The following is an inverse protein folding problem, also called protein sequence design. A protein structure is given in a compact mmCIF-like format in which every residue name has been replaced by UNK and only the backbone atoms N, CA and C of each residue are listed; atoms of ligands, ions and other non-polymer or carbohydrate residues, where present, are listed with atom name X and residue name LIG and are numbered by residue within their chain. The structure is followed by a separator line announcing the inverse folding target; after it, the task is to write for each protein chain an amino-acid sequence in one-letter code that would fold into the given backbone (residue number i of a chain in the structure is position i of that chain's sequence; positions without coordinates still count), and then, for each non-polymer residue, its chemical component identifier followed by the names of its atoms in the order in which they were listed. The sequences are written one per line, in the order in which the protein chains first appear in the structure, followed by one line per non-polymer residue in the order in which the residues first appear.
data_IF_875840086079
#
_entry.id   IF_875840086079
#
_cell.length_a   1.000
_cell.length_b   1.000
_cell.length_c   1.000
_cell.angle_alpha   90.00
_cell.angle_beta   90.00
_cell.angle_gamma   90.00
#
_symmetry.space_group_name_H-M   'P 1'
#
loop_
_entity.id
_entity.type
_entity.pdbx_description
1 polymer ?
#
# COMPACT_ATOMS: atom_id res chain seq x y z
N UNK A 1 4.64 -19.63 -5.52
CA UNK A 1 4.81 -19.97 -4.62
C UNK A 1 4.33 -18.18 -3.59
N UNK A 2 3.30 -18.36 -2.77
CA UNK A 2 2.60 -17.33 -1.88
C UNK A 2 4.01 -16.40 -1.77
N UNK A 3 4.03 -15.53 -1.49
CA UNK A 3 5.25 -13.84 -1.08
C UNK A 3 4.15 -13.72 0.15
N UNK A 4 2.65 -14.23 0.79
CA UNK A 4 2.17 -13.29 1.63
C UNK A 4 0.85 -14.88 2.00
N UNK A 5 1.05 -15.20 3.17
CA UNK A 5 -0.21 -16.00 3.63
C UNK A 5 -0.61 -15.35 5.13
N UNK A 6 -1.92 -14.99 5.12
CA UNK A 6 -2.55 -14.89 6.71
C UNK A 6 -3.72 -15.99 6.85
N UNK A 7 -3.19 -16.79 8.07
CA UNK A 7 -4.30 -17.90 8.60
C UNK A 7 -4.99 -17.65 9.53
N UNK A 8 -6.52 -17.28 9.68
CA UNK A 8 -7.52 -16.91 10.75
C UNK A 8 -7.05 -15.84 11.40
N UNK A 9 -6.47 -14.83 10.56
CA UNK A 9 -5.98 -13.62 11.76
C UNK A 9 -7.17 -13.25 12.63
N UNK A 10 -6.94 -12.70 14.18
CA UNK A 10 -7.56 -11.94 14.70
C UNK A 10 -6.77 -10.83 15.22
N UNK A 11 -7.41 -9.67 15.45
CA UNK A 11 -7.01 -8.21 15.87
C UNK A 11 -7.82 -7.62 16.91
N UNK A 12 -7.78 -7.73 18.58
CA UNK A 12 -8.41 -6.69 19.04
C UNK A 12 -7.60 -5.55 19.69
N UNK A 13 -8.27 -4.69 20.68
CA UNK A 13 -7.70 -3.56 21.56
C UNK A 13 -8.58 -3.61 22.44
N UNK A 14 -7.98 -3.64 23.93
CA UNK A 14 -8.42 -3.52 25.07
C UNK A 14 -9.34 -4.78 25.52
N UNK A 15 -9.08 -5.73 24.78
CA UNK A 15 -10.28 -6.75 25.55
C UNK A 15 -11.11 -6.91 24.10
N UNK A 16 -11.34 -5.90 23.26
CA UNK A 16 -12.81 -5.72 22.33
C UNK A 16 -11.94 -6.50 20.93
N UNK A 17 -12.17 -7.23 20.23
CA UNK A 17 -12.33 -7.45 18.94
C UNK A 17 -12.58 -6.74 17.84
N UNK A 18 -11.14 -6.28 16.97
CA UNK A 18 -11.80 -5.12 15.87
C UNK A 18 -11.72 -6.07 14.47
N UNK A 19 -11.16 -6.85 14.54
CA UNK A 19 -10.88 -7.74 13.26
C UNK A 19 -10.61 -9.52 13.40
N UNK A 20 -11.45 -10.25 12.83
CA UNK A 20 -11.80 -11.77 13.23
C UNK A 20 -11.84 -12.74 12.03
N UNK A 21 -10.57 -13.42 12.10
CA UNK A 21 -10.97 -14.76 11.30
C UNK A 21 -10.56 -14.58 9.91
N UNK A 22 -9.89 -13.70 9.52
CA UNK A 22 -9.14 -13.12 8.45
C UNK A 22 -8.31 -14.58 7.18
N UNK A 23 -8.42 -14.71 6.32
CA UNK A 23 -7.97 -15.31 5.52
C UNK A 23 -7.63 -15.00 4.27
N UNK A 24 -6.18 -14.64 3.87
CA UNK A 24 -5.99 -14.83 2.22
C UNK A 24 -4.67 -15.20 2.06
N UNK A 25 -3.89 -15.47 0.49
CA UNK A 25 -3.09 -15.68 0.36
C UNK A 25 -2.64 -15.10 -1.00
N UNK A 26 -1.64 -14.09 -1.45
CA UNK A 26 -0.94 -13.76 -2.38
C UNK A 26 0.39 -14.36 -3.23
N UNK A 27 0.38 -14.66 -4.18
CA UNK A 27 1.02 -14.78 -5.09
C UNK A 27 2.32 -13.50 -5.35
N UNK A 28 3.57 -13.53 -5.75
CA UNK A 28 4.24 -12.35 -6.19
C UNK A 28 3.74 -12.36 -7.43
N UNK A 29 3.59 -10.75 -7.47
CA UNK A 29 2.67 -9.91 -8.60
C UNK A 29 1.25 -9.85 -8.56
N UNK A 30 0.84 -10.47 -7.41
CA UNK A 30 -0.62 -10.01 -6.98
C UNK A 30 -0.71 -8.48 -7.38
N UNK A 31 -1.77 -8.04 -6.95
CA UNK A 31 -2.45 -6.83 -6.60
C UNK A 31 -3.49 -7.00 -5.73
N UNK A 32 -3.74 -6.88 -4.75
CA UNK A 32 -4.66 -6.90 -4.10
C UNK A 32 -5.37 -5.56 -3.58
N UNK A 33 -6.67 -5.61 -3.40
CA UNK A 33 -7.15 -3.73 -2.65
C UNK A 33 -7.90 -4.79 -1.58
N UNK A 34 -7.47 -3.46 -0.51
CA UNK A 34 -8.42 -4.11 0.85
C UNK A 34 -9.92 -2.90 1.07
N UNK A 35 -10.94 -3.34 0.81
CA UNK A 35 -12.11 -2.48 0.71
C UNK A 35 -13.05 -2.56 2.18
N UNK A 36 -13.82 -1.96 2.26
CA UNK A 36 -14.91 -2.18 3.43
C UNK A 36 -14.93 -0.44 4.50
N UNK A 37 -15.75 -0.67 5.04
CA UNK A 37 -16.39 0.35 5.61
C UNK A 37 -15.57 1.16 6.91
N UNK A 38 -15.60 2.42 7.22
CA UNK A 38 -14.85 3.22 8.20
C UNK A 38 -14.88 1.99 9.19
N UNK A 39 -13.70 1.60 10.14
CA UNK A 39 -13.38 1.25 11.01
C UNK A 39 -13.40 -0.35 11.05
N UNK A 40 -14.01 -1.08 9.84
CA UNK A 40 -13.80 -2.73 9.55
C UNK A 40 -12.60 -2.98 9.73
N UNK A 41 -11.56 -2.80 10.55
CA UNK A 41 -10.33 -3.43 10.57
C UNK A 41 -9.26 -3.18 9.76
N UNK A 42 -9.22 -1.80 8.74
CA UNK A 42 -8.63 -2.20 7.55
C UNK A 42 -7.13 -1.45 8.00
N UNK A 43 -7.09 -0.71 8.58
CA UNK A 43 -5.83 0.04 9.34
C UNK A 43 -5.25 -0.80 10.26
N UNK A 44 -5.97 -1.51 10.89
CA UNK A 44 -5.20 -2.98 11.84
C UNK A 44 -5.17 -3.89 11.29
N UNK A 45 -5.62 -4.31 10.04
CA UNK A 45 -4.62 -5.46 9.10
C UNK A 45 -3.34 -4.93 8.68
N UNK A 46 -3.32 -3.57 8.46
CA UNK A 46 -1.64 -3.09 8.06
C UNK A 46 -0.95 -2.90 9.06
N UNK A 47 -1.37 -2.69 10.18
CA UNK A 47 -0.66 -2.95 11.58
C UNK A 47 -0.18 -4.02 11.97
N UNK A 48 -0.47 -5.27 11.86
CA UNK A 48 -0.48 -6.84 11.70
C UNK A 48 0.21 -7.10 10.28
N UNK A 49 0.43 -6.91 8.94
CA UNK A 49 1.22 -6.77 8.40
C UNK A 49 2.65 -6.56 8.27
N UNK A 50 2.85 -4.82 8.86
CA UNK A 50 3.71 -4.08 9.00
C UNK A 50 4.77 -4.89 10.22
N UNK A 51 3.89 -5.78 11.05
CA UNK A 51 4.46 -6.36 12.51
C UNK A 51 4.40 -4.93 13.29
N UNK A 52 3.97 -4.13 13.56
CA UNK A 52 3.59 -2.92 13.86
C UNK A 52 2.34 -3.39 15.64
N UNK A 53 1.69 -4.70 14.91
CA UNK A 53 0.88 -5.25 16.08
C UNK A 53 0.53 -7.25 16.07
N UNK A 54 0.59 -7.47 16.90
CA UNK A 54 0.76 -8.87 17.59
C UNK A 54 -0.71 -9.66 17.00
N UNK A 55 -1.52 -10.10 16.01
CA UNK A 55 -2.62 -11.10 16.12
C UNK A 55 -2.72 -11.81 17.17
N UNK A 56 -3.83 -11.43 17.78
CA UNK A 56 -4.11 -12.49 19.43
C UNK A 56 -4.67 -13.60 18.70
N UNK A 57 -4.86 -14.25 17.81
CA UNK A 57 -5.48 -15.50 16.68
C UNK A 57 -4.41 -15.60 15.26
N UNK A 58 -3.81 -16.75 14.71
CA UNK A 58 -3.94 -17.25 13.75
C UNK A 58 -2.33 -16.65 13.70
N UNK A 59 -1.86 -16.63 12.22
CA UNK A 59 -1.00 -16.67 11.65
C UNK A 59 -0.61 -15.27 10.28
N UNK A 60 0.57 -14.77 10.17
CA UNK A 60 0.95 -14.13 9.27
C UNK A 60 2.88 -14.90 8.68
N UNK A 61 2.38 -15.26 7.44
CA UNK A 61 3.72 -15.94 6.68
C UNK A 61 4.17 -15.22 5.87
N UNK A 62 5.41 -14.64 5.99
CA UNK A 62 6.29 -14.36 4.78
C UNK A 62 6.67 -15.34 3.58
N UNK A 63 6.56 -15.44 2.39
CA UNK A 63 7.18 -16.25 1.57
C UNK A 63 8.09 -15.49 1.03
N UNK A 64 9.42 -16.38 -0.03
CA UNK A 64 10.13 -15.76 -0.86
C UNK A 64 11.00 -14.86 -0.33
N UNK A 65 11.34 -15.27 0.96
CA UNK A 65 12.61 -14.50 1.93
C UNK A 65 12.30 -13.14 2.17
N UNK A 66 10.91 -12.74 1.93
CA UNK A 66 10.34 -11.50 2.40
C UNK A 66 10.70 -11.88 4.00
N UNK A 67 11.40 -10.22 4.26
CA UNK A 67 10.76 -9.84 5.82
C UNK A 67 9.62 -8.10 6.08
N UNK A 68 9.30 -8.70 6.90
CA UNK A 68 8.54 -7.22 7.17
C UNK A 68 9.29 -5.55 7.43
N UNK A 69 10.38 -6.11 6.97
CA UNK A 69 11.07 -4.49 7.18
C UNK A 69 11.39 -4.46 6.20
N UNK A 70 11.38 -5.25 4.96
CA UNK A 70 11.49 -4.97 3.22
C UNK A 70 10.27 -4.60 2.94
N UNK A 71 9.49 -4.37 3.74
CA UNK A 71 7.52 -3.87 2.54
C UNK A 71 7.95 -2.26 2.63
N UNK A 72 7.68 -2.09 1.22
CA UNK A 72 7.69 -0.33 1.13
C UNK A 72 5.95 -0.33 1.82
N UNK A 73 6.17 1.21 2.55
CA UNK A 73 4.84 1.00 3.29
C UNK A 73 4.74 2.81 2.34
N UNK A 74 3.62 3.25 1.95
CA UNK A 74 2.75 4.42 2.14
C UNK A 74 1.55 4.20 2.77
N UNK A 75 2.10 5.23 4.41
CA UNK A 75 1.14 5.33 5.39
C UNK A 75 -0.20 6.93 4.60
N UNK A 76 -1.49 6.58 4.69
CA UNK A 76 -2.30 7.59 5.11
C UNK A 76 -1.67 9.00 5.30
N UNK A 77 -1.40 9.98 4.37
CA UNK A 77 -1.10 11.24 4.64
C UNK A 77 -1.44 11.79 5.49
N UNK A 78 -1.10 12.51 6.68
CA UNK A 78 -1.28 13.57 7.38
C UNK A 78 -1.34 15.19 7.49
N UNK A 79 -1.65 16.03 7.67
CA UNK A 79 -0.91 17.53 7.19
C UNK A 79 0.63 17.68 7.96
N UNK A 80 0.54 17.00 9.05
CA UNK A 80 1.73 17.54 9.72
C UNK A 80 2.97 16.60 8.81
N UNK A 81 2.87 15.44 7.80
CA UNK A 81 3.67 15.21 7.00
C UNK A 81 3.78 15.65 5.48
N UNK A 82 2.53 16.53 5.17
CA UNK A 82 2.79 17.61 4.25
C UNK A 82 3.89 18.43 4.38
N UNK A 83 3.61 18.65 5.46
CA UNK A 83 4.66 20.49 5.89
C UNK A 83 5.91 19.93 6.06
N UNK A 84 6.54 18.76 5.83
CA UNK A 84 7.27 18.53 6.34
C UNK A 84 8.89 18.69 5.49
N UNK A 85 10.05 20.05 6.18
CA UNK A 85 11.26 20.81 5.44
C UNK A 85 12.08 20.31 5.25
N UNK A 86 11.78 19.08 4.20
CA UNK A 86 13.00 18.52 3.63
C UNK A 86 12.76 18.83 2.06
N UNK A 87 13.63 18.45 1.53
CA UNK A 87 14.15 17.99 0.00
C UNK A 87 13.08 17.07 -0.75
N UNK A 88 12.43 17.05 -1.51
CA UNK A 88 12.02 15.62 -2.10
C UNK A 88 13.08 14.57 -2.49
N UNK A 89 14.37 15.10 -2.60
CA UNK A 89 15.78 13.71 -3.05
C UNK A 89 15.82 13.23 -1.52
N UNK A 90 15.56 13.84 -0.13
CA UNK A 90 15.94 13.99 0.86
C UNK A 90 14.47 12.92 1.43
N UNK A 91 13.66 13.15 1.06
CA UNK A 91 12.53 12.06 1.45
C UNK A 91 12.73 11.04 0.54
N UNK A 92 12.95 11.14 -0.58
CA UNK A 92 12.85 9.73 -1.13
C UNK A 92 14.04 8.80 -0.93
N UNK A 93 15.27 9.50 -0.57
CA UNK A 93 16.68 8.80 0.18
C UNK A 93 16.02 7.96 1.66
N UNK A 94 15.17 8.76 2.02
CA UNK A 94 14.53 8.43 3.32
C UNK A 94 14.29 6.74 3.37
N UNK A 95 13.68 6.48 2.41
CA UNK A 95 13.20 4.69 1.63
C UNK A 95 14.31 3.83 1.94
N UNK A 96 15.59 4.19 1.55
CA UNK A 96 16.68 3.48 2.01
C UNK A 96 16.98 3.06 3.07
N UNK A 97 16.47 3.72 4.35
CA UNK A 97 16.94 3.25 5.52
C UNK A 97 17.21 2.09 5.80
N UNK A 98 15.80 1.33 6.14
CA UNK A 98 16.13 -0.48 5.66
C UNK A 98 17.57 -0.90 5.60
N UNK A 99 17.83 -0.41 4.48
CA UNK A 99 19.33 -1.19 4.16
C UNK A 99 20.60 -0.53 3.88
N UNK A 100 20.26 0.34 4.88
CA UNK A 100 21.99 0.86 5.90
C UNK A 100 22.28 -0.41 6.68
N UNK A 101 21.73 -0.92 7.32
CA UNK A 101 22.14 -1.94 8.29
C UNK A 101 23.46 -0.98 9.31
N UNK A 102 24.35 -1.26 9.55
CA UNK A 102 25.57 -0.70 10.02
C UNK A 102 26.14 0.93 9.31
N UNK A 103 25.63 1.47 8.47
CA UNK A 103 26.22 2.12 7.96
C UNK A 103 25.94 3.43 8.71
N UNK A 104 26.39 4.41 8.34
CA UNK A 104 25.80 5.64 8.68
C UNK A 104 25.63 6.87 7.99
N UNK A 105 25.68 6.21 6.45
CA UNK A 105 25.33 7.40 5.45
C UNK A 105 24.82 6.71 3.99
N UNK A 106 24.16 7.04 3.33
CA UNK A 106 24.04 6.52 2.17
C UNK A 106 25.14 6.73 1.21
N UNK A 107 25.19 5.06 0.56
CA UNK A 107 26.02 5.08 -0.36
C UNK A 107 25.77 5.41 -1.73
N UNK A 108 26.21 5.30 -2.65
CA UNK A 108 26.33 5.55 -4.24
C UNK A 108 25.05 4.70 -4.78
N UNK A 109 24.94 3.81 -4.03
CA UNK A 109 23.87 2.74 -4.87
C UNK A 109 22.57 3.01 -3.78
N UNK A 110 22.61 3.47 -2.75
CA UNK A 110 21.30 4.05 -2.08
C UNK A 110 20.57 5.34 -2.89
N UNK A 111 21.33 6.36 -3.23
CA UNK A 111 21.42 7.49 -3.98
C UNK A 111 21.08 7.71 -5.72
N UNK A 112 21.71 5.86 -6.27
CA UNK A 112 21.02 5.53 -7.45
C UNK A 112 19.39 5.14 -7.46
N UNK A 113 19.22 4.17 -6.58
CA UNK A 113 17.79 3.86 -6.50
C UNK A 113 17.17 4.99 -6.13
N UNK A 114 17.43 5.86 -5.10
CA UNK A 114 16.07 7.29 -5.40
C UNK A 114 16.34 7.70 -6.25
N UNK A 115 17.34 8.34 -6.93
CA UNK A 115 16.89 8.66 -8.32
C UNK A 115 16.32 7.91 -9.52
N UNK A 116 16.60 6.40 -9.48
CA UNK A 116 15.70 5.49 -10.62
C UNK A 116 14.25 5.75 -10.33
N UNK A 117 14.01 5.79 -9.07
CA UNK A 117 12.35 6.06 -8.52
C UNK A 117 12.15 6.96 -8.67
N UNK A 118 12.86 8.39 -8.21
CA UNK A 118 12.25 9.77 -9.13
C UNK A 118 11.73 10.02 -10.43
N UNK A 119 13.14 9.22 -11.50
CA UNK A 119 12.63 9.32 -12.36
C UNK A 119 11.11 7.91 -13.06
N UNK A 120 11.19 6.84 -12.61
CA UNK A 120 10.00 6.56 -12.78
C UNK A 120 8.76 7.07 -12.28
N UNK A 121 8.91 8.00 -11.19
CA UNK A 121 7.75 8.47 -10.79
C UNK A 121 7.37 9.68 -11.50
N UNK A 122 8.21 10.13 -12.61
CA UNK A 122 8.13 11.69 -13.34
C UNK A 122 8.38 13.11 -12.70
N UNK A 123 9.08 12.65 -11.52
CA UNK A 123 9.12 13.86 -10.77
C UNK A 123 11.13 14.19 -10.59
N UNK A 124 11.99 13.64 -11.46
CA UNK A 124 13.31 13.95 -11.14
C UNK A 124 13.59 15.58 -11.08
N UNK A 125 12.89 15.85 -11.72
CA UNK A 125 13.62 17.96 -11.73
C UNK A 125 12.82 18.37 -10.63
N UNK A 126 11.92 17.83 -9.99
CA UNK A 126 11.32 18.37 -8.58
C UNK A 126 12.30 17.97 -7.28
N UNK A 127 13.73 17.16 -7.32
CA UNK A 127 14.39 16.55 -6.63
C UNK A 127 14.93 17.54 -5.42
N UNK A 128 15.41 18.38 -6.43
CA UNK A 128 16.34 19.73 -4.94
C UNK A 128 14.61 20.79 -4.56
N UNK A 129 13.43 20.18 -4.69
CA UNK A 129 12.89 21.16 -4.22
C UNK A 129 12.51 20.63 -2.88
N UNK A 130 11.69 22.18 -2.05
CA UNK A 130 11.16 21.44 -0.98
C UNK A 130 9.80 21.01 -1.10
N UNK A 131 9.63 19.47 -0.24
CA UNK A 131 8.44 18.97 -0.30
C UNK A 131 7.18 19.05 -0.16
N UNK A 132 7.56 20.09 0.70
CA UNK A 132 6.04 21.49 1.38
C UNK A 132 5.70 22.18 0.33
N UNK A 133 6.64 22.66 -0.84
CA UNK A 133 5.79 23.32 -1.82
C UNK A 133 5.29 22.58 -3.04
N UNK A 134 4.66 21.22 -2.90
CA UNK A 134 4.47 20.02 -4.04
C UNK A 134 3.11 20.14 -3.92
N UNK A 135 2.14 20.19 -4.97
CA UNK A 135 1.47 19.66 -5.31
C UNK A 135 0.70 18.43 -4.62
N UNK A 136 -0.73 17.84 -4.26
CA UNK A 136 -1.04 16.79 -3.58
C UNK A 136 -0.88 15.31 -4.34
N UNK A 137 -0.69 15.77 -5.64
CA UNK A 137 -0.16 14.35 -6.49
C UNK A 137 0.99 14.42 -6.67
N UNK A 138 2.03 15.65 -6.35
CA UNK A 138 3.01 15.26 -6.81
C UNK A 138 4.18 14.94 -5.33
N UNK A 139 3.43 15.26 -4.50
CA UNK A 139 3.85 14.73 -2.82
C UNK A 139 3.48 13.36 -2.56
N UNK A 140 1.94 12.71 -2.97
CA UNK A 140 2.01 10.99 -3.27
C UNK A 140 3.47 10.28 -3.99
N UNK A 141 3.66 10.75 -5.05
CA UNK A 141 4.45 10.27 -6.09
C UNK A 141 5.99 10.58 -5.38
N UNK A 142 6.41 11.52 -4.81
CA UNK A 142 7.36 11.43 -3.55
C UNK A 142 7.47 10.45 -2.79
N UNK A 143 6.47 9.95 -1.88
CA UNK A 143 6.21 9.14 -1.09
C UNK A 143 5.98 7.73 -1.35
N UNK A 144 5.48 7.13 -2.72
CA UNK A 144 5.76 6.38 -3.52
C UNK A 144 6.75 6.04 -4.13
N UNK A 145 7.57 6.73 -4.80
CA UNK A 145 9.28 6.69 -5.11
C UNK A 145 9.78 6.13 -3.77
N UNK A 146 9.70 6.72 -2.47
CA UNK A 146 10.11 6.95 -0.94
C UNK A 146 9.96 5.21 -0.84
N UNK A 147 8.25 4.47 -0.70
CA UNK A 147 8.18 3.36 -0.44
C UNK A 147 8.77 1.82 -1.56
N UNK A 148 9.48 2.77 -2.77
CA UNK A 148 9.77 1.88 -3.42
C UNK A 148 11.10 1.54 -3.23
N UNK A 149 11.68 2.86 -3.12
CA UNK A 149 13.54 2.27 -2.16
C UNK A 149 13.32 1.50 -1.18
N UNK A 150 12.48 1.20 -0.42
CA UNK A 150 12.49 0.35 0.60
C UNK A 150 12.50 -1.04 0.20
N UNK A 151 11.54 -1.19 -1.06
CA UNK A 151 11.54 -2.49 -1.48
C UNK A 151 11.47 -3.07 -3.34
N UNK A 152 11.53 -4.03 -3.26
CA UNK A 152 11.78 -4.76 -4.64
C UNK A 152 10.67 -5.88 -4.65
N UNK A 153 9.81 -6.65 -3.61
CA UNK A 153 8.49 -7.34 -3.53
C UNK A 153 7.56 -6.87 -3.25
N UNK A 154 7.39 -5.58 -1.90
CA UNK A 154 5.59 -5.94 -1.55
C UNK A 154 5.79 -4.82 -1.25
N UNK A 155 4.79 -4.03 -1.75
CA UNK A 155 4.14 -2.13 -1.83
C UNK A 155 2.99 -2.47 -1.28
N UNK A 156 3.01 -2.00 -0.27
CA UNK A 156 1.51 -1.36 1.15
C UNK A 156 1.39 -0.32 1.11
N UNK A 157 0.10 0.15 0.38
CA UNK A 157 -0.67 1.84 0.21
C UNK A 157 -1.83 1.33 1.27
N UNK A 158 -1.74 2.26 1.67
CA UNK A 158 -2.99 2.94 3.24
C UNK A 158 -3.58 4.58 2.57
N UNK A 159 -4.70 4.11 1.77
CA UNK A 159 -5.41 5.13 0.90
C UNK A 159 -4.14 6.36 0.37
N UNK A 160 -3.77 5.69 -0.97
CA UNK A 160 -3.08 6.60 -1.62
C UNK A 160 -3.31 7.98 -2.28
N UNK A 161 -4.98 7.51 -2.39
CA UNK A 161 -5.35 8.59 -3.31
C UNK A 161 -6.54 9.67 -2.69
N UNK A 162 -6.09 9.54 -1.53
CA UNK A 162 -7.21 10.57 -0.10
C UNK A 162 -6.97 11.86 -0.69
N UNK A 163 -7.67 12.83 -0.74
CA UNK A 163 -7.70 14.06 -1.40
C UNK A 163 -7.21 14.04 -2.42
N UNK A 164 -6.78 13.61 -3.46
CA UNK A 164 -6.14 14.31 -4.65
C UNK A 164 -7.45 14.46 -5.77
N UNK A 165 -7.23 15.50 -6.74
CA UNK A 165 -8.05 15.92 -7.70
C UNK A 165 -8.36 14.34 -8.52
N UNK A 166 -9.37 13.68 -9.66
CA UNK A 166 -9.55 12.99 -10.39
C UNK A 166 -8.21 12.96 -11.57
N UNK A 167 -7.82 13.77 -11.95
CA UNK A 167 -7.15 13.17 -12.83
C UNK A 167 -5.42 13.06 -12.19
N UNK A 168 -4.99 13.31 -10.61
CA UNK A 168 -3.97 12.84 -10.39
C UNK A 168 -4.45 11.35 -9.60
N UNK A 169 -5.56 11.32 -8.85
CA UNK A 169 -6.17 9.87 -9.06
C UNK A 169 -5.56 8.67 -9.70
N UNK A 170 -6.07 9.44 -11.15
CA UNK A 170 -5.92 8.16 -12.63
C UNK A 170 -4.87 8.54 -12.64
N UNK A 171 -3.74 9.19 -12.32
CA UNK A 171 -2.32 9.42 -12.92
C UNK A 171 -1.73 8.37 -11.82
N UNK A 172 -2.17 8.55 -10.81
CA UNK A 172 -1.26 7.81 -9.26
C UNK A 172 -1.85 6.45 -9.33
N UNK A 173 -2.93 5.87 -9.83
CA UNK A 173 -3.73 4.34 -9.74
C UNK A 173 -2.58 3.76 -11.42
N UNK A 174 -2.48 4.54 -12.20
CA UNK A 174 -1.92 4.29 -13.40
C UNK A 174 -0.41 3.72 -13.35
N UNK A 175 0.75 4.77 -12.62
CA UNK A 175 2.01 4.30 -12.02
C UNK A 175 2.28 3.31 -10.87
N UNK A 176 0.96 2.54 -10.15
CA UNK A 176 1.04 1.45 -9.13
C UNK A 176 1.07 0.49 -9.89
N UNK A 177 0.10 0.66 -10.76
CA UNK A 177 -0.21 -0.35 -11.74
C UNK A 177 0.94 -0.92 -12.69
N UNK A 178 1.65 0.00 -13.46
CA UNK A 178 2.97 -0.16 -14.17
C UNK A 178 3.91 -0.74 -13.07
N UNK A 179 4.04 0.25 -11.99
CA UNK A 179 5.08 -0.81 -10.94
C UNK A 179 4.41 -2.14 -10.49
N UNK A 180 3.50 -2.42 -10.91
CA UNK A 180 2.98 -4.07 -9.79
C UNK A 180 2.87 -4.92 -11.70
N UNK A 181 2.50 -5.01 -13.01
CA UNK A 181 3.07 -5.02 -14.15
C UNK A 181 4.44 -5.10 -14.56
N UNK A 182 4.97 -3.93 -14.55
CA UNK A 182 6.29 -4.15 -14.79
C UNK A 182 7.55 -4.54 -13.88
N UNK A 183 7.36 -4.49 -12.87
CA UNK A 183 8.40 -4.73 -11.96
C UNK A 183 8.37 -5.86 -11.06
N UNK A 184 6.79 -6.93 -11.41
CA UNK A 184 6.51 -7.65 -10.89
C UNK A 184 6.53 -7.57 -8.81
N UNK A 185 6.66 -6.08 -9.23
CA UNK A 185 5.71 -5.88 -7.09
C UNK A 185 4.76 -6.64 -6.87
N UNK A 186 4.55 -7.16 -5.99
CA UNK A 186 3.11 -7.42 -5.22
C UNK A 186 2.24 -6.28 -4.49
N UNK A 187 1.18 -5.67 -4.46
CA UNK A 187 0.87 -4.70 -4.04
C UNK A 187 -0.42 -4.66 -3.14
N UNK A 188 -0.34 -4.31 -1.88
CA UNK A 188 -1.51 -4.29 -1.15
C UNK A 188 -1.91 -2.97 -1.30
N UNK A 189 -3.18 -2.52 -1.47
CA UNK A 189 -3.86 -1.17 -1.27
C UNK A 189 -4.87 -1.41 -0.48
N UNK A 190 -4.57 -0.27 0.14
CA UNK A 190 -6.32 -0.04 0.85
C UNK A 190 -7.08 0.98 0.54
N UNK A 191 -7.92 0.80 -0.14
CA UNK A 191 -9.09 2.18 -0.76
C UNK A 191 -10.57 1.55 -0.45
N UNK A 192 -11.34 3.07 0.59
CA UNK A 192 -12.37 3.17 0.42
C UNK A 192 -13.38 3.24 -1.24
N UNK A 193 -12.35 3.15 -2.26
CA UNK A 193 -13.09 2.96 -3.67
C UNK A 193 -13.14 1.91 -4.22
N UNK A 194 -14.53 1.62 -4.03
CA UNK A 194 -14.08 -0.12 -4.78
C UNK A 194 -14.64 0.21 -6.04
N UNK A 195 -14.73 0.90 -6.66
CA UNK A 195 -15.20 0.94 -8.01
C UNK A 195 -13.58 1.02 -8.68
N UNK A 196 -12.83 1.68 -8.14
CA UNK A 196 -11.57 1.59 -8.78
C UNK A 196 -10.64 0.42 -8.14
N UNK A 197 -11.08 -0.55 -7.24
CA UNK A 197 -10.39 -1.65 -6.75
C UNK A 197 -10.58 -2.56 -7.66
N UNK A 198 -12.11 -3.09 -8.11
CA UNK A 198 -12.51 -3.81 -8.89
C UNK A 198 -12.17 -3.38 -10.08
N UNK A 199 -11.52 -2.44 -10.73
CA UNK A 199 -10.59 -1.87 -12.30
C UNK A 199 -9.40 -2.18 -12.73
N UNK A 200 -8.60 -2.34 -10.57
CA UNK A 200 -7.20 -2.06 -10.94
C UNK A 200 -6.12 -3.46 -9.98
N UNK A 201 -7.18 -3.94 -9.36
CA UNK A 201 -6.68 -5.19 -8.97
C UNK A 201 -6.83 -6.55 -9.24
N UNK A 202 -6.28 -7.52 -9.09
CA UNK A 202 -6.58 -8.81 -8.88
C UNK A 202 -7.56 -9.88 -8.25
N UNK A 203 -7.39 -9.23 -7.32
CA UNK A 203 -7.96 -9.57 -5.87
C UNK A 203 -8.40 -8.63 -5.13
N UNK A 204 -9.40 -8.77 -4.41
CA UNK A 204 -10.17 -8.42 -3.59
C UNK A 204 -10.18 -8.81 -1.74
N UNK A 205 -10.11 -8.22 -1.02
CA UNK A 205 -10.34 -8.69 0.30
C UNK A 205 -11.57 -7.48 0.75
N UNK A 206 -12.78 -7.92 0.97
CA UNK A 206 -13.51 -7.00 1.66
C UNK A 206 -13.91 -7.60 2.72
N UNK A 207 -13.60 -6.38 3.83
CA UNK A 207 -13.56 -6.28 5.09
C UNK A 207 -14.54 -5.78 5.96
N UNK A 208 -15.49 -6.63 6.99
CA UNK A 208 -16.60 -5.76 7.83
C UNK A 208 -16.47 -6.39 9.54
N UNK A 209 -15.60 -6.11 9.95
CA UNK A 209 -14.88 -6.31 11.30
C UNK A 209 -14.78 -7.77 11.03
N UNK A 210 -15.08 -8.84 10.01
CA UNK A 210 -14.95 -10.48 9.96
C UNK A 210 -14.28 -10.42 8.23
N UNK A 211 -13.69 -10.82 7.61
CA UNK A 211 -13.73 -11.24 6.35
C UNK A 211 -14.76 -11.46 5.55
N UNK A 212 -15.50 -10.80 4.70
CA UNK A 212 -17.30 -10.59 3.89
C UNK A 212 -16.57 -11.55 2.37
N UNK A 213 -15.56 -11.63 2.31
CA UNK A 213 -15.13 -11.70 0.91
C UNK A 213 -13.43 -11.62 0.71
N UNK A 214 -12.85 -13.12 0.07
CA UNK A 214 -11.70 -12.96 -0.47
C UNK A 214 -11.45 -13.60 -2.06
N UNK A 215 -11.28 -13.12 -2.88
CA UNK A 215 -11.04 -13.59 -4.31
C UNK A 215 -10.74 -13.07 -5.60
N UNK A 216 -10.53 -13.21 -6.73
CA UNK A 216 -10.49 -12.69 -7.78
C UNK A 216 -11.19 -11.41 -7.73
N UNK A 217 -11.24 -10.29 -8.82
CA UNK A 217 -12.25 -9.31 -8.64
C UNK A 217 -12.78 -9.10 -9.92
N UNK A 218 -12.67 -10.47 -10.37
CA UNK A 218 -13.95 -10.69 -11.42
C UNK A 218 -14.91 -11.57 -10.08
N UNK A 219 -14.76 -12.54 -9.43
CA UNK A 219 -15.37 -13.32 -8.92
C UNK A 219 -16.27 -12.70 -7.88
N UNK A 220 -15.39 -11.27 -7.22
CA UNK A 220 -15.92 -10.51 -6.56
C UNK A 220 -17.11 -9.26 -7.25
N UNK A 221 -16.98 -8.69 -8.32
CA UNK A 221 -18.02 -8.28 -9.10
C UNK A 221 -19.22 -9.10 -9.23
N UNK A 222 -19.35 -10.24 -9.34
CA UNK A 222 -20.59 -11.32 -9.69
C UNK A 222 -20.97 -11.28 -8.50
N UNK A 223 -20.48 -10.93 -7.18
CA UNK A 223 -21.22 -11.81 -5.76
C UNK A 223 -22.33 -10.95 -5.52
N UNK A 224 -23.01 -10.84 -4.46
CA UNK A 224 -23.95 -10.09 -4.05
C UNK A 224 -23.90 -8.82 -3.45
N UNK A 225 -22.63 -9.35 -2.40
CA UNK A 225 -21.74 -8.24 -1.62
C UNK A 225 -21.29 -7.13 -2.73
N UNK A 226 -20.94 -7.15 -3.88
CA UNK A 226 -20.55 -6.04 -5.08
C UNK A 226 -21.78 -5.54 -5.32
N UNK A 227 -22.91 -6.33 -6.08
CA UNK A 227 -23.98 -5.58 -5.95
C UNK A 227 -24.65 -5.01 -5.01
N UNK A 228 -24.36 -4.77 -3.46
CA UNK A 228 -24.77 -4.21 -2.81
C UNK A 228 -24.31 -2.72 -2.60
N UNK A 229 -22.71 -2.94 -2.91
CA UNK A 229 -22.06 -1.68 -2.72
C UNK A 229 -21.46 -1.37 -4.21
N UNK A 230 -21.81 -1.41 -5.24
CA UNK A 230 -21.42 -0.88 -6.86
C UNK A 230 -23.17 -0.57 -7.19
N UNK A 231 -24.33 -1.16 -6.76
CA UNK A 231 -25.13 -1.02 -7.17
C UNK A 231 -26.03 0.32 -6.37
N UNK A 232 -25.37 0.96 -5.85
CA UNK A 232 -26.03 2.08 -5.70
C UNK A 232 -25.96 3.58 -6.16
N UNK A 233 -25.43 3.13 -7.06
CA UNK A 233 -25.35 4.61 -8.21
C UNK A 233 -26.00 3.85 -9.17
N UNK A 234 -26.95 4.47 -9.92
CA UNK A 234 -27.74 3.88 -10.61
C UNK A 234 -26.49 4.71 -11.95
N UNK A 235 -25.76 3.77 -13.03
CA UNK A 235 -25.62 3.22 -14.36
C UNK A 235 -26.27 4.58 -15.01
#
# INVERSE_FOLDING_TARGET
MAILSCDNLSFGYDGETVLEGVNFSLDAGDYLCVVGENGSGKSTLIKGLLGLKKPEKGSILFGDGLQSTEIGYLPQQTQIQRDFPASVREVVLSGCLNSLGHRLHYNAEDRKRAAMNLERMGIEDLAGKSYQGLSGGQQQRVLLARALCATKKLLLLDEPVTGLDPIATGELYNLIKLVNLCDGITVIMVSHDIHAAVRYATHILHLGHEQLFFGSSAAYRESSLARRFLGGGRL
#
